data_IF_539513692524
#
_entry.id   IF_539513692524
#
_cell.length_a   1.000
_cell.length_b   1.000
_cell.length_c   1.000
_cell.angle_alpha   90.00
_cell.angle_beta   90.00
_cell.angle_gamma   90.00
#
_symmetry.space_group_name_H-M   'P 1'
#
loop_
_entity.id
_entity.type
_entity.pdbx_description
1 polymer ?
#
# COMPACT_ATOMS: atom_id res chain seq x y z
N UNK A 1 10.89 12.44 12.99
CA UNK A 1 10.24 11.71 11.93
C UNK A 1 11.34 11.43 10.67
N UNK A 2 12.63 12.09 10.56
CA UNK A 2 13.33 11.15 9.42
C UNK A 2 14.23 10.09 9.62
N UNK A 3 14.77 9.75 11.11
CA UNK A 3 14.86 8.38 11.39
C UNK A 3 14.27 7.28 11.17
N UNK A 4 12.33 7.26 11.64
CA UNK A 4 11.05 6.73 11.02
C UNK A 4 11.58 6.09 10.08
N UNK A 5 11.75 7.25 9.17
CA UNK A 5 11.64 7.05 7.52
C UNK A 5 12.90 5.99 6.97
N UNK A 6 13.85 6.43 7.60
CA UNK A 6 15.06 5.58 7.53
C UNK A 6 14.65 3.87 7.91
N UNK A 7 14.37 4.01 9.20
CA UNK A 7 13.81 2.18 9.88
C UNK A 7 12.97 2.07 8.88
N UNK A 8 12.05 2.39 8.90
CA UNK A 8 10.80 1.93 7.11
C UNK A 8 11.72 1.53 6.16
N UNK A 9 12.60 2.21 5.58
CA UNK A 9 13.41 2.09 4.47
C UNK A 9 14.06 0.18 4.74
N UNK A 10 14.99 0.51 5.91
CA UNK A 10 15.56 -0.44 6.11
C UNK A 10 14.33 -2.03 6.38
N UNK A 11 14.04 -2.02 6.63
CA UNK A 11 12.63 -2.62 7.37
C UNK A 11 12.06 -3.51 5.76
N UNK A 12 11.61 -2.68 4.81
CA UNK A 12 11.15 -3.06 3.19
C UNK A 12 11.99 -3.40 2.98
N UNK A 13 13.53 -2.98 2.64
CA UNK A 13 14.86 -3.70 1.88
C UNK A 13 15.04 -5.21 2.36
N UNK A 14 14.96 -5.25 4.34
CA UNK A 14 15.10 -6.46 4.59
C UNK A 14 14.30 -7.65 4.36
N UNK A 15 12.84 -7.36 4.25
CA UNK A 15 11.85 -7.94 3.90
C UNK A 15 11.81 -8.57 2.44
N UNK A 16 12.97 -8.04 1.57
CA UNK A 16 12.53 -8.53 -0.05
C UNK A 16 13.93 -9.41 -0.28
N UNK A 17 13.90 -10.60 -0.64
CA UNK A 17 14.93 -11.13 -1.02
C UNK A 17 15.61 -11.56 -1.60
N UNK A 18 15.42 -10.82 -3.05
CA UNK A 18 16.01 -10.24 -4.28
C UNK A 18 16.20 -8.89 -4.73
N UNK A 19 16.72 -8.84 -5.79
CA UNK A 19 16.58 -7.12 -6.30
C UNK A 19 15.36 -6.41 -6.75
N UNK A 20 14.97 -5.44 -6.61
CA UNK A 20 13.49 -4.72 -7.06
C UNK A 20 14.08 -3.79 -7.27
N UNK A 21 12.93 -2.94 -8.03
CA UNK A 21 13.10 -1.74 -8.74
C UNK A 21 12.25 -0.52 -8.18
N UNK A 22 10.68 -1.49 -7.98
CA UNK A 22 10.28 -0.31 -7.09
C UNK A 22 9.35 -0.76 -5.87
N UNK A 23 8.85 0.19 -4.74
CA UNK A 23 8.19 -0.63 -3.79
C UNK A 23 7.31 0.23 -3.14
N UNK A 24 5.93 -0.25 -2.87
CA UNK A 24 4.62 0.68 -2.54
C UNK A 24 4.03 0.02 -1.41
N UNK A 25 4.30 0.85 -0.98
CA UNK A 25 3.44 0.41 1.03
C UNK A 25 2.07 1.11 0.88
N UNK A 26 1.68 0.21 1.54
CA UNK A 26 0.12 1.40 2.34
C UNK A 26 -0.26 0.29 3.93
N UNK A 27 -0.52 1.64 4.35
CA UNK A 27 -0.90 1.08 5.82
C UNK A 27 -1.82 2.17 6.25
N UNK A 28 -2.82 1.79 7.04
CA UNK A 28 -4.01 2.53 7.94
C UNK A 28 -3.96 2.25 9.26
N UNK A 29 -4.20 3.32 9.88
CA UNK A 29 -4.05 2.87 11.64
C UNK A 29 -5.43 3.66 11.66
N UNK A 30 -6.91 3.08 12.11
CA UNK A 30 -8.08 3.62 12.75
C UNK A 30 -7.85 3.14 14.67
N UNK A 31 -8.51 4.63 15.15
CA UNK A 31 -8.79 4.67 16.35
C UNK A 31 -10.31 3.92 16.84
N UNK A 32 -9.87 2.71 16.99
CA UNK A 32 -11.09 1.89 17.54
C UNK A 32 -11.77 2.52 18.88
N UNK A 33 -13.07 2.10 19.25
CA UNK A 33 -13.69 2.37 20.65
C UNK A 33 -13.00 1.13 21.52
N UNK A 34 -12.42 1.98 23.13
CA UNK A 34 -11.92 1.38 24.04
C UNK A 34 -10.25 1.06 23.88
N UNK A 35 -10.01 2.53 23.09
CA UNK A 35 -8.48 2.53 22.94
C UNK A 35 -7.69 1.49 22.12
N UNK A 36 -8.46 0.65 21.02
CA UNK A 36 -8.00 -1.08 20.45
C UNK A 36 -8.06 -0.25 18.87
N UNK A 37 -6.88 0.17 18.75
CA UNK A 37 -6.43 0.57 17.26
C UNK A 37 -6.38 -0.53 16.32
N UNK A 38 -7.23 -0.22 15.61
CA UNK A 38 -7.20 -1.34 14.31
C UNK A 38 -6.64 -1.00 13.08
N UNK A 39 -6.53 -1.69 12.00
CA UNK A 39 -5.58 -1.08 10.80
C UNK A 39 -5.09 -2.41 9.98
N UNK A 40 -4.86 -2.11 8.53
CA UNK A 40 -3.96 -3.26 7.96
C UNK A 40 -2.80 -2.33 7.68
N UNK A 41 -2.02 -3.37 6.91
CA UNK A 41 -0.46 -2.73 5.98
C UNK A 41 -0.43 -4.20 5.05
N UNK A 42 0.19 -3.63 4.10
CA UNK A 42 0.20 -4.52 2.98
C UNK A 42 1.37 -3.45 2.18
N UNK A 43 2.46 -4.27 1.46
CA UNK A 43 3.34 -3.85 0.71
C UNK A 43 3.33 -4.64 -0.36
N UNK A 44 3.83 -3.97 -2.07
CA UNK A 44 4.01 -4.33 -3.09
C UNK A 44 5.33 -4.05 -3.57
N UNK A 45 6.62 -5.20 -3.97
CA UNK A 45 7.91 -4.92 -4.80
C UNK A 45 7.47 -5.17 -6.43
N UNK A 46 8.07 -4.72 -6.97
CA UNK A 46 8.55 -4.73 -8.34
C UNK A 46 9.77 -5.37 -8.74
N UNK A 47 10.16 -7.08 -8.90
CA UNK A 47 11.32 -7.06 -8.97
C UNK A 47 12.09 -7.07 -10.10
N UNK A 48 13.44 -7.01 -10.02
CA UNK A 48 14.20 -6.35 -10.59
C UNK A 48 14.55 -7.72 -11.81
N UNK A 49 14.23 -7.03 -13.38
CA UNK A 49 14.19 -8.26 -14.57
C UNK A 49 14.34 -7.21 -15.59
N UNK A 50 14.75 -8.15 -16.83
CA UNK A 50 14.85 -8.04 -18.42
C UNK A 50 13.14 -7.51 -18.98
N UNK A 51 12.15 -8.56 -18.63
CA UNK A 51 11.01 -8.44 -18.77
C UNK A 51 10.32 -7.57 -17.40
N UNK A 52 9.13 -7.19 -17.85
CA UNK A 52 7.57 -6.64 -16.86
C UNK A 52 7.37 -7.87 -16.60
N UNK A 53 8.20 -7.38 -15.07
CA UNK A 53 7.38 -8.40 -13.94
C UNK A 53 6.11 -8.21 -13.03
N UNK A 54 5.36 -8.84 -12.91
CA UNK A 54 4.03 -8.64 -11.84
C UNK A 54 4.16 -7.97 -10.39
N UNK A 55 4.06 -7.09 -9.97
CA UNK A 55 3.57 -6.84 -8.83
C UNK A 55 3.98 -7.60 -7.53
N UNK A 56 4.57 -8.28 -6.49
CA UNK A 56 4.57 -9.54 -5.75
C UNK A 56 4.26 -8.62 -4.48
N UNK A 57 3.09 -9.27 -3.93
CA UNK A 57 2.70 -8.99 -2.78
C UNK A 57 3.77 -9.90 -1.44
N UNK A 58 3.97 -8.71 -0.30
CA UNK A 58 5.22 -9.35 0.43
C UNK A 58 4.47 -10.37 0.88
N UNK A 59 3.37 -10.20 1.88
CA UNK A 59 2.55 -12.31 1.74
C UNK A 59 2.99 -13.28 1.24
N UNK A 60 3.65 -13.03 0.39
CA UNK A 60 4.00 -14.44 -1.26
C UNK A 60 4.92 -14.73 -0.95
N UNK A 61 6.22 -13.71 -0.74
CA UNK A 61 7.58 -13.63 -0.29
C UNK A 61 8.00 -15.00 0.74
N UNK A 62 7.39 -15.59 1.53
CA UNK A 62 7.93 -16.82 2.62
C UNK A 62 7.57 -17.82 1.70
N UNK A 63 6.70 -18.07 1.13
CA UNK A 63 6.18 -19.04 0.46
C UNK A 63 7.38 -19.34 -0.81
N UNK A 64 7.28 -18.13 -2.15
CA UNK A 64 8.31 -18.19 -3.20
C UNK A 64 9.75 -18.17 -2.71
N UNK A 65 10.16 -17.90 -1.40
CA UNK A 65 11.70 -18.31 -1.44
C UNK A 65 11.89 -19.02 -0.48
N UNK A 66 11.01 -19.95 0.33
CA UNK A 66 10.98 -20.86 1.26
C UNK A 66 11.50 -20.24 2.52
N UNK A 67 11.09 -19.16 3.14
CA UNK A 67 11.42 -18.79 4.49
C UNK A 67 10.38 -19.08 5.84
N UNK A 68 10.75 -19.38 6.69
CA UNK A 68 10.10 -19.25 7.97
C UNK A 68 8.67 -18.21 8.32
N UNK A 69 7.47 -18.24 7.91
CA UNK A 69 6.39 -17.84 7.90
C UNK A 69 6.94 -16.90 9.39
N UNK A 70 6.67 -17.54 10.53
CA UNK A 70 6.39 -16.98 11.64
C UNK A 70 7.79 -15.63 11.77
N UNK A 71 8.81 -15.84 11.72
CA UNK A 71 10.12 -15.01 11.48
C UNK A 71 9.90 -13.97 10.58
N UNK A 72 8.89 -14.41 9.59
CA UNK A 72 8.47 -12.98 8.26
C UNK A 72 7.51 -12.52 8.55
N UNK A 73 6.69 -12.76 9.31
CA UNK A 73 5.19 -12.05 9.93
C UNK A 73 5.88 -11.25 10.91
N UNK A 74 6.89 -12.00 11.63
CA UNK A 74 7.30 -11.19 12.89
C UNK A 74 8.03 -9.34 12.49
N UNK A 75 8.78 -9.48 10.67
CA UNK A 75 9.59 -8.30 10.43
C UNK A 75 8.46 -7.90 9.84
N UNK A 76 6.60 -8.15 9.30
CA UNK A 76 5.82 -6.95 8.88
C UNK A 76 5.41 -6.65 10.36
N UNK A 77 4.77 -7.31 11.53
CA UNK A 77 4.69 -6.80 12.82
C UNK A 77 5.48 -5.55 13.34
N UNK A 78 6.91 -5.99 13.40
CA UNK A 78 7.64 -4.90 13.76
C UNK A 78 7.68 -3.38 12.91
N UNK A 79 7.77 -3.98 11.25
CA UNK A 79 7.03 -2.66 10.28
C UNK A 79 6.04 -1.81 10.96
N UNK A 80 5.06 -2.39 11.19
CA UNK A 80 3.80 -1.95 11.16
C UNK A 80 4.06 -0.81 12.69
N UNK A 81 4.64 -1.78 13.42
CA UNK A 81 4.82 -1.29 14.98
C UNK A 81 5.77 0.23 14.48
N UNK A 82 6.86 0.61 13.54
CA UNK A 82 7.30 1.39 12.75
C UNK A 82 6.26 2.70 12.43
N UNK A 83 5.62 2.07 11.63
CA UNK A 83 4.41 3.33 11.14
C UNK A 83 3.49 3.36 12.58
N UNK A 84 2.77 2.97 13.29
CA UNK A 84 2.61 3.38 14.46
C UNK A 84 3.22 4.83 15.22
N UNK A 85 4.62 3.83 15.31
CA UNK A 85 5.09 5.21 15.99
C UNK A 85 5.38 6.57 15.33
N UNK A 86 5.83 6.40 14.32
CA UNK A 86 5.21 7.27 12.70
C UNK A 86 4.02 8.45 12.77
N UNK A 87 3.05 7.40 13.18
CA UNK A 87 1.65 8.36 13.65
C UNK A 87 1.89 9.26 14.57
N UNK A 88 2.25 8.60 16.13
CA UNK A 88 2.68 9.07 17.19
C UNK A 88 3.15 10.50 17.06
N UNK A 89 4.77 10.11 16.29
CA UNK A 89 5.55 11.77 15.82
C UNK A 89 4.63 12.32 15.10
N UNK A 90 4.35 12.22 14.53
CA UNK A 90 3.53 13.33 13.06
C UNK A 90 2.55 13.72 13.66
N UNK A 91 1.58 13.46 14.80
CA UNK A 91 0.45 13.94 15.68
C UNK A 91 1.06 15.37 16.80
N UNK A 92 2.46 14.48 17.50
CA UNK A 92 3.34 15.93 18.28
C UNK A 92 3.65 16.71 17.21
N UNK A 93 3.98 16.71 16.25
CA UNK A 93 4.94 17.65 15.51
C UNK A 93 3.77 18.72 14.64
N UNK A 94 3.34 17.69 13.98
CA UNK A 94 1.84 18.79 13.40
C UNK A 94 0.58 19.23 14.02
N UNK A 95 0.26 18.79 14.98
CA UNK A 95 -1.07 18.33 15.51
C UNK A 95 -2.27 18.14 14.86
N UNK A 96 -1.91 16.81 13.77
CA UNK A 96 -2.72 16.42 12.32
C UNK A 96 -3.14 15.00 12.91
N UNK A 97 -4.08 14.69 12.70
CA UNK A 97 -4.44 12.72 13.25
C UNK A 97 -4.54 12.44 11.27
N UNK A 98 -3.44 11.85 10.77
CA UNK A 98 -3.72 10.80 9.65
C UNK A 98 -4.33 9.28 10.06
N UNK A 99 -4.98 8.97 8.93
CA UNK A 99 -5.90 7.56 9.14
C UNK A 99 -4.95 6.55 8.20
N UNK A 100 -4.35 7.15 7.02
CA UNK A 100 -3.51 6.24 6.06
C UNK A 100 -2.65 6.39 5.76
N UNK A 101 -1.49 5.97 4.89
CA UNK A 101 -0.45 6.19 4.44
C UNK A 101 0.06 5.42 3.23
N UNK A 102 0.88 6.17 2.18
CA UNK A 102 1.33 5.59 1.49
C UNK A 102 2.60 5.69 0.93
N UNK A 103 3.32 5.06 0.98
CA UNK A 103 5.22 4.90 0.94
C UNK A 103 5.39 4.19 -0.38
N UNK A 104 5.86 4.85 -1.32
CA UNK A 104 7.07 4.62 -2.46
C UNK A 104 7.91 4.95 -2.14
N UNK A 105 8.96 3.96 -2.92
CA UNK A 105 10.27 3.66 -3.17
C UNK A 105 10.54 4.05 -4.87
N UNK A 106 10.95 4.79 -5.61
CA UNK A 106 10.93 4.55 -6.96
C UNK A 106 11.57 5.49 -7.67
N UNK A 107 12.29 5.46 -8.58
CA UNK A 107 13.14 6.26 -9.76
C UNK A 107 13.87 7.22 -8.52
N UNK A 108 14.59 6.69 -7.29
CA UNK A 108 15.60 6.91 -6.42
C UNK A 108 15.06 8.32 -5.73
N UNK A 109 13.22 8.16 -5.54
CA UNK A 109 12.95 8.73 -4.42
C UNK A 109 12.22 8.16 -3.43
N UNK A 110 12.05 8.67 -2.20
CA UNK A 110 11.27 8.08 -1.26
C UNK A 110 10.33 8.81 -0.81
N UNK A 111 8.74 8.62 -1.09
CA UNK A 111 8.29 9.27 -0.93
C UNK A 111 7.11 8.98 -0.30
N UNK A 112 6.18 9.99 0.62
CA UNK A 112 5.44 9.63 1.90
C UNK A 112 4.29 10.35 1.32
N UNK A 113 3.08 10.20 1.58
CA UNK A 113 1.82 10.58 1.18
C UNK A 113 0.86 10.08 2.72
N UNK A 114 0.63 11.64 3.30
CA UNK A 114 -0.08 11.06 4.75
C UNK A 114 -1.74 11.58 4.13
N UNK A 115 -2.96 10.69 4.31
CA UNK A 115 -4.24 10.35 4.15
C UNK A 115 -4.83 11.14 5.52
N UNK A 116 -5.77 11.89 5.60
CA UNK A 116 -6.28 12.74 6.56
C UNK A 116 -8.21 11.97 6.36
N UNK A 117 -8.19 11.26 5.53
CA UNK A 117 -9.88 10.81 5.46
C UNK A 117 -10.67 9.66 6.43
N UNK A 118 -11.70 9.57 6.98
CA UNK A 118 -12.23 9.26 8.48
C UNK A 118 -12.55 7.95 7.64
N UNK A 119 -11.41 7.12 7.72
CA UNK A 119 -11.81 5.66 7.60
C UNK A 119 -12.44 4.42 8.42
N UNK A 120 -13.20 5.18 9.34
CA UNK A 120 -13.99 4.58 10.13
C UNK A 120 -15.68 4.55 9.98
N UNK A 121 -15.73 5.85 8.77
CA UNK A 121 -16.83 6.25 8.15
C UNK A 121 -17.10 6.21 6.84
N UNK A 122 -15.71 5.30 6.29
CA UNK A 122 -15.54 5.67 5.00
C UNK A 122 -16.88 4.55 4.31
N UNK A 123 -17.40 4.52 3.11
CA UNK A 123 -18.31 3.66 2.76
C UNK A 123 -17.67 2.61 1.90
N UNK A 124 -16.01 3.29 1.55
CA UNK A 124 -15.26 1.84 1.00
C UNK A 124 -14.85 0.67 2.05
N UNK A 125 -14.03 -0.18 1.85
CA UNK A 125 -13.83 -1.05 2.30
C UNK A 125 -12.45 -1.78 2.47
N UNK A 126 -11.83 -2.10 3.24
CA UNK A 126 -10.78 -2.29 3.22
C UNK A 126 -10.16 -3.03 1.97
N UNK A 127 -11.07 -4.06 1.08
CA UNK A 127 -11.11 -4.50 -0.25
C UNK A 127 -10.93 -3.46 -1.31
N UNK A 128 -12.09 -2.48 -1.20
CA UNK A 128 -12.16 -1.65 -2.09
C UNK A 128 -10.81 -0.56 -2.10
N UNK A 129 -10.10 -0.21 -0.78
CA UNK A 129 -9.11 0.37 -0.69
C UNK A 129 -7.74 -0.13 -1.53
N UNK A 130 -7.70 -1.73 -1.34
CA UNK A 130 -6.89 -2.38 -1.97
C UNK A 130 -6.97 -2.59 -3.26
N UNK A 131 -8.13 -2.92 -4.00
CA UNK A 131 -8.16 -2.63 -5.41
C UNK A 131 -7.69 -1.30 -5.77
N UNK A 132 -8.20 0.06 -5.35
CA UNK A 132 -7.73 1.58 -5.68
C UNK A 132 -6.07 1.48 -5.64
N UNK A 133 -5.49 1.00 -4.44
CA UNK A 133 -4.24 1.25 -4.04
C UNK A 133 -3.61 0.41 -5.35
N UNK A 134 -4.16 -0.98 -5.92
CA UNK A 134 -3.45 -1.84 -7.05
C UNK A 134 -3.53 -0.80 -8.20
N UNK A 135 -4.55 -0.12 -8.19
CA UNK A 135 -4.62 0.48 -9.41
C UNK A 135 -3.98 2.03 -9.80
N UNK A 136 -4.11 2.30 -8.87
CA UNK A 136 -3.19 4.08 -8.59
C UNK A 136 -1.93 3.60 -8.82
N UNK A 137 -1.27 3.04 -7.98
CA UNK A 137 0.28 2.67 -7.50
C UNK A 137 1.06 2.14 -8.29
N UNK A 138 0.09 0.79 -8.80
CA UNK A 138 0.92 -0.59 -9.55
C UNK A 138 0.65 -0.63 -10.07
N UNK A 139 -0.44 0.26 -11.18
CA UNK A 139 -0.70 0.47 -12.43
C UNK A 139 -0.78 -1.08 -12.88
N UNK A 140 -1.64 -2.30 -12.36
CA UNK A 140 -2.26 -3.36 -12.56
C UNK A 140 -3.43 -3.29 -14.08
N UNK A 141 -3.87 -2.39 -14.10
CA UNK A 141 -4.78 -2.03 -15.29
C UNK A 141 -6.26 -2.87 -14.26
N UNK A 142 -6.94 -2.16 -15.26
CA UNK A 142 -8.57 -2.98 -14.88
C UNK A 142 -9.10 -4.63 -15.17
N UNK A 143 -8.21 -4.96 -15.87
CA UNK A 143 -8.93 -6.17 -16.60
C UNK A 143 -9.28 -7.26 -15.77
N UNK A 144 -8.53 -7.98 -14.90
CA UNK A 144 -8.48 -8.77 -13.80
C UNK A 144 -9.96 -8.09 -12.67
N UNK A 145 -10.64 -7.21 -13.19
CA UNK A 145 -11.22 -6.64 -11.59
C UNK A 145 -13.08 -6.49 -12.39
N UNK A 146 -13.92 -7.28 -11.87
CA UNK A 146 -15.20 -7.75 -12.09
C UNK A 146 -15.68 -6.70 -12.36
N UNK A 147 -16.57 -6.52 -12.88
CA UNK A 147 -17.82 -4.84 -13.84
C UNK A 147 -17.79 -3.95 -12.58
N UNK A 148 -18.37 -4.89 -11.03
CA UNK A 148 -18.68 -3.97 -9.86
C UNK A 148 -17.23 -3.24 -9.78
N UNK A 149 -15.98 -4.18 -9.55
CA UNK A 149 -15.04 -3.75 -9.31
C UNK A 149 -14.44 -2.14 -9.81
N UNK A 150 -14.01 -2.52 -11.37
CA UNK A 150 -13.92 -1.39 -12.26
C UNK A 150 -14.79 -0.41 -11.99
N UNK A 151 -16.29 -0.39 -11.71
CA UNK A 151 -16.86 0.86 -11.54
C UNK A 151 -16.51 1.11 -9.85
N UNK A 152 -16.30 0.27 -9.13
CA UNK A 152 -16.41 0.90 -7.75
C UNK A 152 -14.89 1.71 -7.63
N UNK A 153 -13.87 1.48 -8.43
CA UNK A 153 -12.18 1.83 -8.42
C UNK A 153 -12.60 3.37 -9.10
N UNK A 154 -13.19 3.80 -10.48
CA UNK A 154 -13.44 4.50 -11.19
C UNK A 154 -14.52 5.93 -10.26
N UNK A 155 -15.44 5.33 -9.64
CA UNK A 155 -16.43 6.73 -8.86
C UNK A 155 -15.63 6.27 -7.83
N UNK A 156 -14.14 6.06 -7.22
CA UNK A 156 -13.40 6.68 -5.99
C UNK A 156 -12.61 7.63 -6.57
N UNK A 157 -11.65 6.87 -7.63
CA UNK A 157 -11.35 7.94 -8.22
C UNK A 157 -11.43 9.47 -8.42
N UNK A 158 -13.22 9.15 -9.74
CA UNK A 158 -13.59 10.49 -9.23
C UNK A 158 -13.79 11.39 -8.51
N UNK A 159 -14.22 10.58 -7.11
CA UNK A 159 -14.69 11.35 -6.01
C UNK A 159 -13.20 12.07 -5.68
N UNK A 160 -12.29 11.12 -5.61
CA UNK A 160 -11.11 11.83 -4.85
C UNK A 160 -10.81 13.34 -5.80
N UNK A 161 -10.63 13.07 -7.03
CA UNK A 161 -10.10 14.16 -7.71
C UNK A 161 -10.95 15.02 -7.68
N UNK A 162 -12.21 15.12 -7.40
CA UNK A 162 -13.23 16.29 -7.09
C UNK A 162 -13.79 16.57 -5.98
N UNK A 163 -12.43 16.09 -4.94
CA UNK A 163 -12.73 16.06 -3.69
C UNK A 163 -11.25 17.42 -2.93
N UNK A 164 -11.76 18.36 -2.40
CA UNK A 164 -10.36 19.27 -1.55
C UNK A 164 -9.50 18.12 -0.29
N UNK A 165 -9.53 17.05 -0.98
CA UNK A 165 -8.78 15.84 0.13
C UNK A 165 -7.61 16.36 0.78
N UNK A 166 -7.24 16.97 1.70
CA UNK A 166 -6.01 17.13 2.38
C UNK A 166 -5.21 15.59 2.18
N UNK A 167 -4.25 16.08 1.79
CA UNK A 167 -2.73 15.01 1.76
C UNK A 167 -1.84 15.69 1.83
N UNK A 168 -1.04 15.19 3.11
CA UNK A 168 0.36 15.57 3.08
C UNK A 168 1.65 14.78 2.42
N UNK A 169 2.64 15.65 2.15
CA UNK A 169 3.50 14.27 1.24
C UNK A 169 4.65 15.17 1.42
N UNK A 170 5.98 14.05 2.35
CA UNK A 170 7.28 14.22 2.16
C UNK A 170 8.01 13.65 1.03
N UNK A 171 9.24 13.67 0.57
CA UNK A 171 9.96 13.38 -0.55
C UNK A 171 11.34 13.65 0.16
N UNK A 172 11.83 12.92 -0.24
CA UNK A 172 13.03 12.82 -0.42
C UNK A 172 14.00 11.48 -1.39
N UNK A 173 15.01 12.35 -2.07
CA UNK A 173 16.12 11.60 -2.99
C UNK A 173 16.87 10.46 -1.83
N UNK A 174 16.97 8.87 -2.35
CA UNK A 174 17.69 8.15 -1.82
C UNK A 174 19.45 8.06 -1.60
N UNK A 175 19.65 9.49 -2.69
CA UNK A 175 20.88 9.61 -2.80
C UNK A 175 21.90 10.86 -2.76
N UNK A 176 20.82 12.01 -1.52
CA UNK A 176 20.69 12.79 -1.31
C UNK A 176 21.10 13.05 0.24
N UNK A 177 22.06 13.29 0.82
CA UNK A 177 22.47 14.66 1.66
C UNK A 177 23.48 15.79 1.63
N UNK A 178 22.99 16.96 1.48
CA UNK A 178 22.13 17.41 2.40
C UNK A 178 21.57 18.67 1.91
N UNK A 179 20.33 19.06 1.62
CA UNK A 179 19.17 20.01 1.68
C UNK A 179 19.69 21.33 0.41
N UNK A 180 18.49 21.35 0.13
CA UNK A 180 17.67 22.96 -0.46
C UNK A 180 16.56 22.78 -1.16
N UNK A 181 15.57 23.66 -0.35
CA UNK A 181 14.45 24.36 -0.84
C UNK A 181 13.51 23.66 -1.68
N UNK A 182 12.18 23.30 -1.42
CA UNK A 182 10.57 22.85 -2.14
C UNK A 182 10.06 24.47 -2.85
N UNK A 183 10.49 24.56 -3.75
CA UNK A 183 9.89 25.69 -4.95
C UNK A 183 8.63 25.17 -5.28
N UNK A 184 7.43 25.58 -5.12
CA UNK A 184 6.19 25.75 -5.99
C UNK A 184 6.04 26.63 -7.46
N UNK A 185 5.85 26.28 -8.02
CA UNK A 185 4.86 27.28 -9.18
C UNK A 185 4.07 26.47 -10.38
N UNK A 186 3.10 26.63 -10.02
CA UNK A 186 2.03 25.93 -10.82
C UNK A 186 2.13 26.48 -12.69
N UNK A 187 1.84 25.15 -13.31
CA UNK A 187 1.53 25.52 -14.50
C UNK A 187 0.47 25.56 -15.29
N UNK A 188 -0.04 26.77 -16.01
CA UNK A 188 -1.04 26.61 -17.28
C UNK A 188 -0.47 26.38 -18.40
N UNK A 189 -1.03 25.62 -18.97
CA UNK A 189 -1.22 24.99 -20.60
C UNK A 189 -2.64 24.51 -21.40
N UNK A 190 -3.08 24.70 -22.33
CA UNK A 190 -4.04 24.96 -22.90
C UNK A 190 -4.36 23.12 -23.31
N UNK A 191 -5.76 22.95 -23.15
CA UNK A 191 -6.25 21.30 -22.68
C UNK A 191 -6.96 20.89 -24.26
N UNK A 192 -6.30 19.86 -24.25
CA UNK A 192 -7.33 18.73 -25.14
C UNK A 192 -8.20 18.22 -24.00
N UNK A 193 -9.48 17.69 -24.56
CA UNK A 193 -10.24 17.26 -22.94
C UNK A 193 -9.88 16.66 -22.05
N UNK A 194 -9.86 16.53 -20.46
CA UNK A 194 -8.96 15.37 -19.81
C UNK A 194 -9.76 14.08 -20.59
N UNK A 195 -11.38 13.74 -21.18
CA UNK A 195 -11.84 12.87 -21.37
C UNK A 195 -11.00 12.18 -22.16
N UNK A 196 -10.60 13.21 -23.57
CA UNK A 196 -10.19 12.20 -24.72
C UNK A 196 -8.58 11.77 -24.19
N UNK A 197 -8.04 12.38 -23.46
CA UNK A 197 -6.45 12.18 -22.66
C UNK A 197 -6.68 10.88 -22.34
N UNK A 198 -7.66 10.84 -21.05
CA UNK A 198 -8.15 9.92 -20.12
C UNK A 198 -8.55 8.84 -20.94
N UNK A 199 -9.31 8.85 -22.13
CA UNK A 199 -9.49 7.65 -23.52
C UNK A 199 -8.33 7.17 -23.85
N UNK A 200 -7.08 8.05 -24.55
CA UNK A 200 -5.82 7.26 -24.84
C UNK A 200 -5.38 6.79 -23.98
N UNK A 201 -4.93 7.11 -22.48
CA UNK A 201 -4.46 6.76 -21.47
C UNK A 201 -5.29 5.28 -20.81
N UNK A 202 -6.34 5.12 -20.93
CA UNK A 202 -7.23 3.58 -20.97
C UNK A 202 -6.81 2.64 -22.01
N UNK A 203 -6.42 3.59 -23.34
CA UNK A 203 -6.72 2.57 -24.84
C UNK A 203 -4.63 1.87 -24.39
N UNK A 204 -3.80 2.58 -24.07
CA UNK A 204 -2.50 2.20 -23.99
C UNK A 204 -2.43 1.63 -22.67
N UNK A 205 -3.26 1.48 -21.76
CA UNK A 205 -3.31 0.81 -21.03
C UNK A 205 -3.86 -0.49 -20.81
N UNK A 206 -5.20 -0.19 -21.62
CA UNK A 206 -5.52 -1.93 -22.44
C UNK A 206 -4.55 -2.45 -22.69
N UNK A 207 -4.04 -2.28 -23.85
CA UNK A 207 -3.16 -2.42 -24.65
C UNK A 207 -1.44 -3.11 -23.37
N UNK A 208 -1.16 -2.61 -22.88
CA UNK A 208 -0.06 -3.07 -22.03
C UNK A 208 -0.82 -4.47 -21.12
N UNK A 209 -2.33 -4.45 -20.90
CA UNK A 209 -2.85 -5.29 -19.55
C UNK A 209 -2.90 -6.07 -20.02
N UNK A 210 -3.37 -6.62 -21.99
CA UNK A 210 -3.54 -7.58 -22.20
C UNK A 210 -2.77 -8.81 -22.52
N UNK A 211 -1.60 -8.37 -21.74
CA UNK A 211 -0.33 -9.20 -21.58
C UNK A 211 0.12 -9.83 -20.67
N UNK A 212 -0.87 -9.58 -18.82
CA UNK A 212 -0.89 -10.50 -18.34
C UNK A 212 -1.85 -11.70 -17.82
N UNK A 213 -1.48 -13.21 -17.81
CA UNK A 213 -2.35 -14.20 -17.61
C UNK A 213 -3.10 -13.88 -15.77
N UNK A 214 -4.17 -13.86 -15.90
CA UNK A 214 -5.24 -14.09 -14.66
C UNK A 214 -4.87 -14.75 -13.41
N UNK A 215 -5.63 -14.71 -12.67
CA UNK A 215 -6.18 -14.85 -11.17
C UNK A 215 -5.65 -15.61 -10.27
N UNK A 216 -5.00 -15.26 -8.90
CA UNK A 216 -5.14 -16.20 -7.71
C UNK A 216 -6.13 -15.04 -6.65
N UNK A 217 -7.27 -14.81 -5.99
CA UNK A 217 -7.82 -14.84 -5.17
C UNK A 217 -7.25 -15.19 -3.69
N UNK A 218 -6.74 -14.59 -3.07
CA UNK A 218 -6.67 -14.90 -1.32
C UNK A 218 -7.34 -14.42 -0.17
N UNK A 219 -8.12 -14.35 0.44
CA UNK A 219 -8.99 -13.81 1.27
C UNK A 219 -8.36 -14.36 2.27
N UNK A 220 -7.68 -13.72 3.63
CA UNK A 220 -6.89 -13.57 4.61
C UNK A 220 -7.52 -13.61 5.59
N UNK A 221 -8.49 -14.90 6.08
CA UNK A 221 -9.15 -14.46 7.37
C UNK A 221 -8.38 -14.69 8.88
N UNK A 222 -8.19 -13.75 9.28
CA UNK A 222 -8.00 -13.08 10.88
C UNK A 222 -8.27 -14.44 11.82
N UNK A 223 -7.11 -15.33 12.24
CA UNK A 223 -6.97 -16.22 12.93
C UNK A 223 -7.19 -15.25 14.60
N UNK A 224 -8.47 -15.46 15.29
CA UNK A 224 -8.66 -15.34 16.44
C UNK A 224 -7.25 -16.32 17.23
N UNK A 225 -6.95 -15.58 18.43
CA UNK A 225 -5.83 -16.25 19.39
C UNK A 225 -6.73 -17.38 19.80
N UNK A 226 -6.82 -18.94 19.78
CA UNK A 226 -6.67 -19.51 20.86
C UNK A 226 -6.47 -19.56 22.30
N UNK A 227 -7.32 -19.60 23.31
CA UNK A 227 -6.71 -19.50 24.68
C UNK A 227 -6.31 -20.87 24.84
N UNK A 228 -4.90 -21.28 25.75
CA UNK A 228 -5.00 -22.81 25.78
C UNK A 228 -6.28 -23.21 27.03
N UNK A 229 -6.64 -24.54 27.33
CA UNK A 229 -6.93 -25.31 27.74
C UNK A 229 -7.29 -26.39 27.34
N UNK A 230 -6.70 -27.73 28.26
CA UNK A 230 -7.25 -29.14 28.41
C UNK A 230 -7.29 -30.11 27.34
N UNK A 231 -5.72 -31.11 27.68
CA UNK A 231 -5.87 -32.56 26.77
C UNK A 231 -7.04 -33.55 27.25
N UNK A 232 -7.84 -33.86 26.25
CA UNK A 232 -8.67 -35.13 26.52
C UNK A 232 -7.81 -35.92 25.23
N UNK A 233 -7.41 -37.52 25.57
CA UNK A 233 -7.20 -38.29 24.93
C UNK A 233 -8.25 -39.23 24.84
N UNK A 234 -8.37 -39.61 23.17
CA UNK A 234 -8.90 -41.17 23.18
C UNK A 234 -8.51 -41.54 22.02
N UNK A 235 -8.19 -42.71 22.08
CA UNK A 235 -7.81 -43.26 20.96
C UNK A 235 -9.35 -44.13 20.52
N UNK A 236 -9.06 -44.39 19.14
CA UNK A 236 -9.62 -45.84 18.23
C UNK A 236 -11.38 -45.61 17.85
N UNK A 237 -11.43 -46.04 16.77
CA UNK A 237 -11.76 -47.54 16.21
C UNK A 237 -12.14 -47.38 14.71
N UNK A 238 -11.48 -47.87 13.62
CA UNK A 238 -12.29 -48.82 12.51
C UNK A 238 -12.60 -47.77 11.75
#
# INVERSE_FOLDING_TARGET
>A
MKELYKEIQHSLFDMIPEKWNKIFLYASVIDGRNSLETGEMYFYYIPKGILKREPINVYEVPNKFNLDENSYFKMADDLYGIIKKLRKEYIAINGALWTNIVISIADYTFKVEYGFENLATSPYSNYDRHLVFRYKYLKTGLNSYSKREKQMVLDYIDKEENSNRKVDVYEESLYATPNKNLVNFEKDAPTKSRKEERMEELYELEKESEFWPHDKKYIIVESKPKSKNQIINTKKRY
#
